data_IF_233890025239
#
_entry.id   IF_233890025239
#
_cell.length_a   1.000
_cell.length_b   1.000
_cell.length_c   1.000
_cell.angle_alpha   90.00
_cell.angle_beta   90.00
_cell.angle_gamma   90.00
#
_symmetry.space_group_name_H-M   'P 1'
#
loop_
_entity.id
_entity.type
_entity.pdbx_description
1 polymer ?
#
# COMPACT_ATOMS: atom_id res chain seq x y z
N UNK A 1 -0.73 6.31 -17.43
CA UNK A 1 -0.21 6.49 -16.07
C UNK A 1 0.08 7.33 -14.83
N UNK A 2 0.25 6.80 -13.64
CA UNK A 2 -0.33 8.26 -13.20
C UNK A 2 1.04 8.28 -11.41
N UNK A 3 1.57 9.05 -11.37
CA UNK A 3 2.47 9.27 -9.98
C UNK A 3 1.29 10.25 -9.06
N UNK A 4 1.74 8.95 -7.64
CA UNK A 4 0.68 9.55 -6.63
C UNK A 4 1.44 10.56 -5.55
N UNK A 5 0.79 10.98 -4.69
CA UNK A 5 1.53 11.41 -3.28
C UNK A 5 0.15 11.84 -2.27
N UNK A 6 0.73 11.51 -1.18
CA UNK A 6 -0.28 11.25 -0.06
C UNK A 6 0.40 12.73 0.82
N UNK A 7 -0.83 13.71 1.45
CA UNK A 7 -0.74 14.48 2.38
C UNK A 7 -1.49 14.16 3.30
N UNK A 8 -1.33 14.11 4.14
CA UNK A 8 -1.88 14.08 5.59
C UNK A 8 -2.14 15.49 6.42
N UNK A 9 -3.34 15.91 6.74
CA UNK A 9 -3.55 17.57 7.59
C UNK A 9 -4.32 16.69 8.93
N UNK A 10 -3.18 16.84 10.13
CA UNK A 10 -3.60 16.10 11.39
C UNK A 10 -4.76 17.08 12.33
N UNK A 11 -4.81 17.86 12.22
CA UNK A 11 -5.89 18.92 12.76
C UNK A 11 -6.69 19.84 12.12
N UNK A 12 -6.51 19.37 11.10
CA UNK A 12 -8.07 19.29 9.83
C UNK A 12 -9.39 20.15 10.62
N UNK A 13 -9.94 21.27 10.63
CA UNK A 13 -11.11 21.30 11.10
C UNK A 13 -11.94 20.23 10.68
N UNK A 14 -13.53 20.40 10.87
CA UNK A 14 -14.57 19.41 10.98
C UNK A 14 -15.26 20.28 9.23
N UNK A 15 -14.73 21.54 9.01
CA UNK A 15 -15.00 22.12 7.82
C UNK A 15 -13.95 22.25 7.48
N UNK A 16 -12.88 21.54 7.22
CA UNK A 16 -12.11 21.61 6.27
C UNK A 16 -11.85 20.54 5.39
N UNK A 17 -13.12 19.79 4.91
CA UNK A 17 -13.18 19.23 3.48
C UNK A 17 -14.27 20.29 2.80
N UNK A 18 -15.20 21.45 3.05
CA UNK A 18 -15.78 22.28 2.84
C UNK A 18 -14.28 23.51 2.17
N UNK A 19 -13.67 24.13 2.87
CA UNK A 19 -12.39 24.86 2.36
C UNK A 19 -11.69 24.28 1.27
N UNK A 20 -11.34 23.02 1.13
CA UNK A 20 -10.74 22.68 0.27
C UNK A 20 -11.45 22.43 -1.07
N UNK A 21 -12.79 21.86 -1.01
CA UNK A 21 -14.25 22.18 -1.71
C UNK A 21 -13.76 23.48 -2.62
N UNK A 22 -13.87 24.28 -1.88
CA UNK A 22 -14.03 25.67 -2.64
C UNK A 22 -12.64 26.17 -3.01
N UNK A 23 -11.56 26.15 -2.64
CA UNK A 23 -10.60 26.09 -2.68
C UNK A 23 -10.03 25.61 -4.32
N UNK A 24 -10.40 24.29 -4.91
CA UNK A 24 -10.51 23.27 -5.89
C UNK A 24 -10.99 23.73 -6.69
N UNK A 25 -11.98 24.40 -6.71
CA UNK A 25 -13.20 25.18 -7.28
C UNK A 25 -12.95 26.10 -7.81
N UNK A 26 -12.56 27.05 -7.05
CA UNK A 26 -12.25 28.32 -7.19
C UNK A 26 -11.14 28.90 -7.66
N UNK A 27 -10.30 28.72 -7.24
CA UNK A 27 -8.45 28.53 -7.46
C UNK A 27 -8.12 27.28 -8.44
N UNK A 28 -7.92 26.73 -8.15
CA UNK A 28 -7.47 25.07 -9.20
C UNK A 28 -8.75 25.11 -10.20
N UNK A 29 -9.80 25.90 -10.69
CA UNK A 29 -10.66 25.36 -11.77
C UNK A 29 -11.05 23.90 -11.88
N UNK A 30 -11.08 23.40 -10.33
CA UNK A 30 -10.73 21.67 -9.95
C UNK A 30 -12.17 21.43 -10.79
N UNK A 31 -12.81 20.49 -11.32
CA UNK A 31 -14.23 19.91 -11.09
C UNK A 31 -14.41 18.38 -10.75
N UNK A 32 -15.60 18.05 -10.03
CA UNK A 32 -15.76 17.31 -9.19
C UNK A 32 -16.80 15.98 -9.75
N UNK A 33 -15.72 14.86 -9.19
CA UNK A 33 -15.78 13.69 -10.35
C UNK A 33 -17.27 12.36 -9.46
N UNK A 34 -16.69 12.80 -7.98
CA UNK A 34 -17.80 11.86 -6.92
C UNK A 34 -17.09 11.76 -5.60
N UNK A 35 -17.99 10.63 -4.87
CA UNK A 35 -16.96 10.76 -3.73
C UNK A 35 -16.09 9.26 -4.20
N UNK A 36 -14.95 10.06 -2.47
CA UNK A 36 -14.13 8.76 -2.39
C UNK A 36 -14.48 8.01 -0.97
N UNK A 37 -14.34 7.23 -0.85
CA UNK A 37 -15.32 6.21 0.44
C UNK A 37 -14.40 5.17 0.94
N UNK A 38 -13.26 5.29 1.53
CA UNK A 38 -13.07 3.79 2.24
C UNK A 38 -13.21 3.30 3.57
N UNK A 39 -12.94 2.31 3.34
CA UNK A 39 -13.02 1.45 5.38
C UNK A 39 -11.72 0.73 5.35
N UNK A 40 -11.24 0.64 6.24
CA UNK A 40 -10.18 0.23 7.70
C UNK A 40 -10.48 -0.28 8.35
N UNK A 41 -9.80 -1.64 8.40
CA UNK A 41 -10.18 -2.28 9.55
C UNK A 41 -8.72 -3.11 10.25
N UNK A 42 -8.71 -2.72 11.57
CA UNK A 42 -7.78 -3.66 12.21
C UNK A 42 -7.39 -4.70 12.85
N UNK A 43 -6.86 -5.94 12.90
CA UNK A 43 -6.81 -7.14 13.40
C UNK A 43 -5.42 -7.64 13.85
N UNK A 44 -5.79 -8.42 14.76
CA UNK A 44 -4.73 -8.84 15.85
C UNK A 44 -4.64 -10.23 16.28
N UNK A 45 -3.28 -11.09 16.03
CA UNK A 45 -3.44 -12.38 15.80
C UNK A 45 -3.40 -12.60 17.56
N UNK A 46 -4.53 -13.92 17.90
CA UNK A 46 -4.33 -14.32 19.35
C UNK A 46 -3.55 -15.59 19.19
N UNK A 47 -2.83 -16.41 18.47
CA UNK A 47 -1.87 -16.72 18.79
C UNK A 47 -1.24 -16.76 20.14
N UNK A 48 -0.61 -15.84 20.58
CA UNK A 48 -0.30 -15.44 21.76
C UNK A 48 -1.01 -15.37 22.94
N UNK A 49 -1.96 -15.84 22.83
CA UNK A 49 -2.78 -16.12 23.99
C UNK A 49 -3.34 -17.47 24.28
N UNK A 50 -2.76 -18.88 23.89
CA UNK A 50 -2.92 -19.58 23.78
C UNK A 50 -1.87 -20.32 25.08
N UNK A 51 -2.47 -20.65 25.87
CA UNK A 51 -1.52 -21.50 27.13
C UNK A 51 -0.79 -22.11 26.69
N UNK A 52 0.16 -22.05 27.09
CA UNK A 52 1.56 -22.74 26.78
C UNK A 52 2.53 -22.80 25.64
N UNK A 53 2.05 -21.93 25.03
CA UNK A 53 2.40 -21.45 23.51
C UNK A 53 3.37 -19.91 23.86
N UNK A 54 4.56 -19.66 24.20
CA UNK A 54 5.04 -18.14 24.31
C UNK A 54 5.08 -17.56 22.41
N UNK A 55 4.21 -16.95 21.88
CA UNK A 55 4.64 -16.17 20.59
C UNK A 55 5.34 -15.32 21.23
N UNK A 56 5.95 -14.49 20.99
CA UNK A 56 7.42 -13.44 21.60
C UNK A 56 6.82 -12.03 21.11
N UNK A 57 5.88 -12.15 19.80
CA UNK A 57 5.63 -10.75 18.85
C UNK A 57 4.24 -11.17 18.50
N UNK A 58 3.39 -9.94 18.76
CA UNK A 58 2.27 -10.27 18.02
C UNK A 58 2.14 -9.78 16.74
N UNK A 59 1.01 -10.48 15.71
CA UNK A 59 1.23 -10.06 14.53
C UNK A 59 -0.51 -9.81 13.96
N UNK A 60 0.16 -8.25 13.26
CA UNK A 60 -0.74 -7.67 12.99
C UNK A 60 -1.29 -7.46 11.89
N UNK A 61 -2.82 -7.84 11.29
CA UNK A 61 -3.14 -7.57 9.95
C UNK A 61 -4.30 -6.43 10.01
N UNK A 62 -4.05 -5.31 8.60
CA UNK A 62 -4.27 -4.25 8.30
C UNK A 62 -5.08 -4.24 6.72
N UNK A 63 -6.63 -4.35 6.79
CA UNK A 63 -7.54 -4.58 5.61
C UNK A 63 -8.23 -2.93 5.45
N UNK A 64 -7.58 -2.11 4.13
CA UNK A 64 -8.58 -0.98 3.26
C UNK A 64 -9.28 -1.48 2.13
N UNK A 65 -10.82 -1.48 2.26
CA UNK A 65 -11.65 -1.20 1.36
C UNK A 65 -11.75 -0.28 0.76
N UNK A 66 -11.49 -0.24 -0.99
CA UNK A 66 -11.53 0.98 -2.10
C UNK A 66 -12.44 -0.36 -2.92
N UNK A 67 -13.56 0.67 -3.66
CA UNK A 67 -14.07 0.20 -4.21
C UNK A 67 -14.93 -1.48 -4.10
N UNK A 68 -14.19 -2.51 -5.10
CA UNK A 68 -14.93 -4.21 -5.05
C UNK A 68 -13.23 -4.36 -4.72
N UNK A 69 -12.10 -3.64 -4.31
CA UNK A 69 -11.08 -4.43 -3.86
C UNK A 69 -10.92 -4.02 -2.16
N UNK A 70 -10.07 -5.46 -1.60
CA UNK A 70 -10.03 -5.09 -0.24
C UNK A 70 -8.09 -5.49 -0.32
N UNK A 71 -7.48 -4.57 0.41
CA UNK A 71 -6.31 -4.53 0.34
C UNK A 71 -5.43 -4.73 1.53
N UNK A 72 -5.16 -5.90 1.79
CA UNK A 72 -4.67 -6.17 3.12
C UNK A 72 -3.07 -6.30 3.56
N UNK A 73 -2.37 -5.53 4.41
CA UNK A 73 -1.46 -5.36 5.21
C UNK A 73 -1.34 -6.52 6.14
N UNK A 74 -0.69 -7.65 5.70
CA UNK A 74 0.19 -8.70 7.04
C UNK A 74 1.17 -8.13 7.44
N UNK A 75 1.46 -8.02 9.01
CA UNK A 75 2.67 -7.93 9.18
C UNK A 75 2.99 -9.06 10.75
N UNK A 76 4.28 -9.61 9.89
CA UNK A 76 4.45 -10.80 11.22
C UNK A 76 6.22 -10.51 11.55
N UNK A 77 6.26 -9.83 12.74
CA UNK A 77 7.75 -9.40 13.43
C UNK A 77 8.61 -10.43 13.55
N UNK A 78 7.64 -11.46 13.55
CA UNK A 78 8.78 -12.87 13.97
C UNK A 78 9.53 -13.56 12.69
N UNK A 79 8.95 -13.11 11.51
CA UNK A 79 9.46 -12.96 9.71
C UNK A 79 10.75 -12.34 9.17
N UNK A 80 11.81 -12.86 8.85
CA UNK A 80 12.90 -11.95 8.29
C UNK A 80 12.71 -10.86 7.22
N UNK A 81 13.15 -9.72 7.42
CA UNK A 81 12.85 -8.92 5.98
C UNK A 81 13.99 -9.14 4.69
N UNK A 82 13.69 -8.77 4.00
CA UNK A 82 14.14 -9.12 2.08
C UNK A 82 15.48 -8.60 2.29
N UNK A 83 15.74 -7.09 3.13
CA UNK A 83 17.13 -6.80 3.14
C UNK A 83 17.92 -8.01 4.61
N UNK A 84 17.49 -8.49 5.36
CA UNK A 84 18.15 -9.35 6.09
C UNK A 84 18.31 -10.85 5.25
N UNK A 85 17.64 -10.97 4.23
CA UNK A 85 17.98 -12.08 3.30
C UNK A 85 19.20 -11.73 2.47
N UNK A 86 19.40 -10.79 1.92
CA UNK A 86 19.97 -10.46 1.06
C UNK A 86 21.59 -10.22 1.53
N UNK A 87 21.15 -9.98 2.74
CA UNK A 87 22.63 -9.32 3.33
C UNK A 87 23.44 -10.63 3.66
N UNK A 88 22.71 -11.56 4.45
CA UNK A 88 23.08 -12.59 4.89
C UNK A 88 23.48 -13.97 3.59
N UNK A 89 22.93 -13.81 2.37
CA UNK A 89 23.09 -14.18 0.79
C UNK A 89 24.74 -13.70 0.87
N UNK A 90 25.44 -12.28 0.76
CA UNK A 90 26.14 -12.05 0.68
C UNK A 90 27.52 -12.08 1.57
N UNK A 91 27.04 -12.67 2.96
CA UNK A 91 27.90 -13.01 3.79
C UNK A 91 28.21 -14.38 3.12
N UNK A 92 27.16 -15.09 3.16
CA UNK A 92 27.60 -16.24 3.04
C UNK A 92 28.63 -16.79 2.03
N UNK A 93 28.50 -15.70 0.59
CA UNK A 93 29.68 -15.62 -0.54
C UNK A 93 31.02 -15.44 -0.45
N UNK A 94 31.03 -14.34 0.65
CA UNK A 94 32.10 -14.00 0.68
C UNK A 94 33.33 -14.74 1.98
N UNK A 95 32.38 -15.13 3.17
CA UNK A 95 32.87 -16.50 3.87
C UNK A 95 33.02 -17.79 2.94
N UNK A 96 33.14 -18.10 2.13
CA UNK A 96 32.91 -19.87 1.60
C UNK A 96 33.67 -20.06 0.00
N UNK A 97 35.13 -19.20 -0.06
CA UNK A 97 36.17 -20.03 -0.85
C UNK A 97 35.97 -21.26 -1.08
N UNK A 98 35.23 -22.34 -1.44
CA UNK A 98 35.32 -23.64 -1.43
C UNK A 98 34.77 -24.43 -2.42
N UNK A 99 35.17 -24.52 -3.93
CA UNK A 99 34.41 -25.54 -4.72
C UNK A 99 33.98 -26.64 -4.34
N UNK A 100 33.03 -27.08 -4.20
CA UNK A 100 32.35 -28.43 -3.95
C UNK A 100 32.21 -29.00 -2.65
N UNK A 101 30.65 -28.81 -2.02
CA UNK A 101 30.15 -29.99 -1.59
C UNK A 101 28.50 -29.22 -0.99
N UNK A 102 27.34 -30.30 -1.97
CA UNK A 102 26.27 -29.77 -1.46
C UNK A 102 25.11 -28.95 -1.83
N UNK A 103 24.79 -29.02 -3.09
CA UNK A 103 22.88 -28.45 -3.10
C UNK A 103 22.36 -28.56 -2.35
N UNK A 104 22.33 -28.03 -1.10
CA UNK A 104 21.12 -27.87 0.38
C UNK A 104 20.71 -26.51 -0.48
N UNK A 105 19.87 -26.51 -1.35
CA UNK A 105 19.30 -25.40 -1.63
C UNK A 105 18.78 -24.48 -0.36
N UNK A 106 19.34 -23.13 -0.33
CA UNK A 106 18.79 -22.51 1.11
C UNK A 106 17.36 -22.29 0.84
N UNK A 107 16.70 -23.06 1.81
CA UNK A 107 15.40 -23.10 1.71
C UNK A 107 14.39 -21.94 1.91
N UNK A 108 14.60 -20.52 1.37
CA UNK A 108 14.20 -19.24 1.78
C UNK A 108 12.87 -19.25 3.20
N UNK A 109 12.70 -18.58 3.34
CA UNK A 109 11.55 -18.34 4.79
C UNK A 109 10.34 -18.69 4.52
N UNK A 110 9.19 -19.24 4.73
CA UNK A 110 8.14 -19.47 4.37
C UNK A 110 7.26 -17.85 4.24
N UNK A 111 8.01 -17.31 4.78
CA UNK A 111 7.07 -16.08 3.85
C UNK A 111 8.01 -14.66 4.97
N UNK A 112 7.72 -13.44 4.59
CA UNK A 112 8.73 -12.25 5.02
C UNK A 112 7.59 -11.70 5.68
N UNK A 113 8.80 -10.28 7.27
CA UNK A 113 8.13 -9.88 7.78
C UNK A 113 6.57 -8.91 7.24
N UNK A 114 6.25 -8.72 5.84
CA UNK A 114 5.38 -8.01 5.20
C UNK A 114 4.92 -8.60 4.29
N UNK A 115 3.54 -8.86 4.17
CA UNK A 115 3.05 -9.74 2.93
C UNK A 115 1.62 -8.73 2.92
N UNK A 116 1.45 -8.05 1.42
CA UNK A 116 0.31 -7.23 0.94
C UNK A 116 -0.22 -8.13 -0.26
N UNK A 117 -1.88 -8.18 -0.25
CA UNK A 117 -2.41 -8.85 -0.52
C UNK A 117 -3.68 -7.92 -1.32
N UNK A 118 -4.49 -8.57 -2.30
CA UNK A 118 -5.01 -7.72 -2.83
C UNK A 118 -6.51 -9.25 -2.89
N UNK A 119 -7.69 -9.19 -2.26
CA UNK A 119 -8.98 -9.78 -1.97
C UNK A 119 -9.86 -8.82 -2.93
N UNK A 120 -10.82 -9.96 -3.74
CA UNK A 120 -12.23 -9.47 -4.31
C UNK A 120 -13.27 -10.59 -4.13
N UNK A 121 -14.51 -10.67 -3.50
CA UNK A 121 -15.10 -9.18 -3.16
C UNK A 121 -15.09 -8.70 -1.82
N UNK A 122 -15.39 -7.81 -1.36
CA UNK A 122 -15.40 -6.38 -0.13
C UNK A 122 -16.45 -8.67 0.76
N UNK A 123 -15.98 -8.24 2.14
CA UNK A 123 -16.38 -9.21 3.09
C UNK A 123 -15.79 -10.94 2.92
N UNK A 124 -15.03 -10.81 1.37
CA UNK A 124 -14.25 -12.48 1.42
C UNK A 124 -12.88 -12.65 2.30
N UNK A 125 -12.26 -11.64 2.90
CA UNK A 125 -11.61 -11.82 4.07
C UNK A 125 -12.33 -12.54 4.99
N UNK A 126 -13.32 -11.79 5.48
CA UNK A 126 -13.88 -12.34 6.63
C UNK A 126 -14.79 -13.90 6.61
N UNK A 127 -15.18 -13.92 5.53
CA UNK A 127 -15.25 -15.06 5.18
C UNK A 127 -14.03 -16.01 4.93
N UNK A 128 -13.18 -16.19 4.36
CA UNK A 128 -11.50 -16.57 5.03
C UNK A 128 -11.54 -16.99 5.86
N UNK A 129 -11.42 -15.67 6.85
CA UNK A 129 -10.71 -16.24 8.30
C UNK A 129 -11.26 -17.07 8.92
N UNK A 130 -13.10 -17.05 8.73
CA UNK A 130 -14.25 -17.51 9.39
C UNK A 130 -13.74 -19.20 8.94
N UNK A 131 -13.81 -19.51 7.34
CA UNK A 131 -14.23 -21.03 7.28
C UNK A 131 -12.80 -21.87 7.74
N UNK A 132 -11.31 -21.21 7.92
CA UNK A 132 -10.09 -21.70 8.12
C UNK A 132 -9.88 -20.91 9.67
N UNK A 133 -10.79 -20.89 10.47
CA UNK A 133 -11.30 -20.57 11.72
C UNK A 133 -9.65 -20.11 12.16
N UNK A 134 -9.10 -18.82 11.44
CA UNK A 134 -8.28 -18.34 11.92
C UNK A 134 -7.95 -17.77 12.86
N UNK A 135 -6.89 -17.71 14.07
CA UNK A 135 -7.57 -16.88 14.95
C UNK A 135 -6.66 -15.30 15.25
N UNK A 136 -7.66 -14.38 14.71
CA UNK A 136 -7.95 -13.02 13.62
C UNK A 136 -8.65 -12.47 14.88
N UNK A 137 -8.70 -11.67 15.93
CA UNK A 137 -9.57 -10.68 16.33
C UNK A 137 -9.89 -9.39 15.96
N UNK A 138 -10.59 -8.77 15.56
CA UNK A 138 -10.92 -7.21 14.71
C UNK A 138 -10.29 -6.37 16.61
N UNK A 139 -9.51 -5.67 16.11
CA UNK A 139 -9.29 -4.67 17.47
C UNK A 139 -10.04 -3.52 17.32
N UNK A 140 -10.59 -3.06 18.89
CA UNK A 140 -11.28 -2.23 18.78
C UNK A 140 -10.50 -0.86 18.89
N UNK A 141 -10.58 0.04 18.12
CA UNK A 141 -10.44 1.32 18.56
C UNK A 141 -11.01 1.62 19.55
N UNK A 142 -10.09 2.07 20.55
CA UNK A 142 -10.63 3.06 22.21
C UNK A 142 -11.07 3.69 21.93
N UNK A 143 -12.74 3.98 21.93
CA UNK A 143 -13.74 4.74 21.93
C UNK A 143 -13.84 4.45 22.65
N UNK A 144 -14.17 5.27 24.40
CA UNK A 144 -14.41 5.09 25.49
C UNK A 144 -16.16 4.74 25.50
N UNK A 145 -16.48 3.75 26.15
CA UNK A 145 -17.93 3.63 26.33
C UNK A 145 -19.24 3.61 25.39
N UNK A 146 -19.21 2.68 24.43
CA UNK A 146 -20.30 2.32 23.94
C UNK A 146 -20.77 0.69 23.92
N UNK A 147 -21.63 0.53 24.60
CA UNK A 147 -22.62 -1.44 24.92
C UNK A 147 -22.63 -1.91 23.43
N UNK A 148 -22.15 -3.59 23.90
CA UNK A 148 -21.73 -3.99 22.69
C UNK A 148 -23.42 -4.38 22.20
N UNK A 149 -23.75 -4.39 21.71
CA UNK A 149 -24.92 -5.06 21.13
C UNK A 149 -25.37 -5.33 19.17
N UNK A 150 -24.49 -5.21 18.57
CA UNK A 150 -24.26 -5.90 17.49
C UNK A 150 -22.65 -6.96 16.87
N UNK A 151 -22.23 -7.60 16.69
CA UNK A 151 -21.17 -8.46 16.92
C UNK A 151 -20.50 -8.71 15.65
N UNK A 152 -21.01 -8.38 14.45
CA UNK A 152 -20.54 -8.82 13.16
C UNK A 152 -20.05 -7.49 12.58
N UNK A 153 -19.30 -6.28 12.30
CA UNK A 153 -18.92 -5.89 11.64
C UNK A 153 -17.92 -5.31 12.75
N UNK A 154 -16.46 -5.28 12.84
CA UNK A 154 -15.42 -4.64 13.47
C UNK A 154 -15.49 -3.35 13.65
N UNK A 155 -15.00 -2.23 14.26
CA UNK A 155 -14.57 -1.24 14.40
C UNK A 155 -13.91 -1.02 13.32
N UNK A 156 -14.74 0.32 12.51
CA UNK A 156 -14.28 0.53 11.33
C UNK A 156 -13.78 1.82 11.20
N UNK A 157 -12.14 1.94 10.73
CA UNK A 157 -12.04 3.62 10.55
C UNK A 157 -12.78 3.53 9.48
N UNK A 158 -13.26 4.57 8.39
CA UNK A 158 -13.84 5.46 7.13
C UNK A 158 -13.07 6.73 7.03
N UNK A 159 -12.94 6.61 5.58
CA UNK A 159 -12.30 7.97 5.11
C UNK A 159 -13.51 8.47 4.07
N UNK A 160 -14.24 9.40 4.53
CA UNK A 160 -15.31 9.63 3.65
C UNK A 160 -14.97 11.28 2.95
N UNK A 161 -15.77 11.58 2.03
CA UNK A 161 -14.31 12.57 0.61
C UNK A 161 -15.18 12.44 -0.49
N UNK A 162 -14.42 13.24 -1.42
CA UNK A 162 -14.38 13.82 -2.34
C UNK A 162 -13.46 13.66 -3.15
N UNK A 163 -13.89 13.40 -4.98
CA UNK A 163 -12.83 13.10 -5.90
C UNK A 163 -12.55 14.30 -6.85
N UNK A 164 -11.49 14.97 -7.16
CA UNK A 164 -11.79 15.91 -8.17
C UNK A 164 -10.81 16.06 -9.52
N UNK A 165 -11.13 16.40 -10.34
CA UNK A 165 -10.10 16.41 -11.55
C UNK A 165 -9.65 17.87 -11.63
N UNK A 166 -8.45 18.09 -11.84
CA UNK A 166 -8.11 19.65 -12.34
C UNK A 166 -7.26 19.58 -13.48
N UNK A 167 -7.44 20.45 -14.08
CA UNK A 167 -7.82 19.92 -15.74
C UNK A 167 -7.33 18.65 -16.52
N UNK A 168 -6.60 17.99 -17.30
CA UNK A 168 -6.40 17.08 -17.70
C UNK A 168 -5.58 16.18 -17.04
N UNK A 169 -4.76 16.53 -16.33
CA UNK A 169 -3.44 15.92 -15.83
C UNK A 169 -3.50 15.21 -14.60
N UNK A 170 -4.76 15.73 -13.11
CA UNK A 170 -4.49 15.67 -12.03
C UNK A 170 -5.83 15.23 -11.46
N UNK A 171 -5.83 14.33 -10.67
CA UNK A 171 -6.54 13.29 -9.94
C UNK A 171 -6.55 13.77 -8.67
N UNK A 172 -7.45 14.71 -7.42
CA UNK A 172 -6.91 14.68 -6.19
C UNK A 172 -8.93 14.69 -5.52
N UNK A 173 -7.97 12.89 -4.03
CA UNK A 173 -8.86 12.95 -3.64
C UNK A 173 -8.56 13.48 -1.95
N UNK A 174 -9.72 13.85 -1.51
CA UNK A 174 -9.33 14.39 -0.21
C UNK A 174 -10.92 14.02 0.39
N UNK A 175 -10.47 13.44 1.75
CA UNK A 175 -11.36 12.52 3.02
C UNK A 175 -11.31 13.17 4.16
N UNK A 176 -12.06 13.26 5.00
CA UNK A 176 -11.84 12.93 6.52
C UNK A 176 -11.67 11.97 7.11
N UNK A 177 -10.54 11.69 8.08
CA UNK A 177 -10.42 10.46 8.28
C UNK A 177 -11.27 10.86 9.88
N UNK A 178 -12.10 9.15 10.15
CA UNK A 178 -13.33 9.25 10.70
C UNK A 178 -13.71 8.18 11.45
N UNK A 179 -13.12 7.92 12.89
CA UNK A 179 -13.07 6.97 13.72
C UNK A 179 -14.31 6.22 13.65
N UNK A 180 -14.41 5.36 14.32
CA UNK A 180 -15.16 4.28 14.68
C UNK A 180 -15.98 4.89 15.90
N UNK A 181 -17.19 5.61 15.86
CA UNK A 181 -17.67 6.16 16.97
C UNK A 181 -18.29 7.66 16.44
N UNK A 182 -17.60 7.99 15.16
CA UNK A 182 -17.50 9.58 14.17
C UNK A 182 -17.01 10.14 14.65
N UNK A 183 -16.26 10.14 15.63
CA UNK A 183 -14.89 11.67 15.96
C UNK A 183 -14.13 11.48 14.16
N UNK A 184 -13.74 12.76 14.08
CA UNK A 184 -12.81 13.01 12.77
C UNK A 184 -11.67 13.27 13.55
N UNK A 185 -10.52 12.50 12.73
CA UNK A 185 -9.00 12.59 13.03
C UNK A 185 -8.30 12.72 11.70
N UNK A 186 -8.82 14.35 11.59
CA UNK A 186 -8.14 15.48 10.33
C UNK A 186 -8.48 14.69 8.83
N UNK A 187 -7.51 15.00 8.30
CA UNK A 187 -8.01 14.83 7.18
C UNK A 187 -6.94 13.75 5.95
N UNK A 188 -7.03 13.38 5.25
CA UNK A 188 -6.27 12.97 3.89
C UNK A 188 -6.25 13.60 2.52
N UNK A 189 -5.40 14.01 2.08
CA UNK A 189 -5.23 14.59 0.79
C UNK A 189 -4.29 13.81 -0.23
N UNK A 190 -5.06 13.01 -1.16
CA UNK A 190 -4.05 12.26 -2.40
C UNK A 190 -4.35 12.99 -3.65
N UNK A 191 -3.16 13.42 -4.04
CA UNK A 191 -2.67 13.83 -5.69
C UNK A 191 -1.93 12.59 -6.88
N UNK A 192 -2.84 12.72 -7.47
CA UNK A 192 -2.43 11.66 -8.64
C UNK A 192 -2.31 12.44 -10.18
N UNK A 193 -0.80 12.62 -10.65
CA UNK A 193 -0.81 12.78 -11.69
C UNK A 193 -0.82 11.99 -12.78
N UNK A 194 -1.67 12.20 -13.87
CA UNK A 194 -2.02 11.57 -15.19
C UNK A 194 -1.24 12.78 -16.69
N UNK A 195 -0.79 12.13 -17.76
CA UNK A 195 -1.07 10.67 -18.08
C UNK A 195 0.42 9.91 -17.54
N UNK A 196 1.34 10.32 -16.84
CA UNK A 196 2.94 9.97 -16.66
C UNK A 196 3.29 8.40 -16.72
N UNK A 197 4.03 8.00 -17.08
CA UNK A 197 4.51 6.59 -16.76
C UNK A 197 5.13 6.44 -15.46
N UNK A 198 5.87 7.36 -15.42
CA UNK A 198 6.98 7.07 -13.88
C UNK A 198 7.66 8.31 -13.92
N UNK A 199 7.08 8.97 -12.86
CA UNK A 199 8.19 10.23 -12.85
C UNK A 199 9.04 9.58 -11.91
N UNK A 200 10.61 9.05 -12.36
CA UNK A 200 11.43 9.39 -11.25
C UNK A 200 11.80 10.22 -10.61
N UNK A 201 11.40 9.90 -9.39
CA UNK A 201 11.41 11.24 -8.07
C UNK A 201 13.19 11.21 -8.17
N UNK A 202 13.63 12.22 -8.73
CA UNK A 202 14.86 12.93 -8.69
C UNK A 202 15.87 13.22 -7.18
N UNK A 203 15.17 13.06 -6.43
CA UNK A 203 15.08 12.96 -4.61
C UNK A 203 15.07 11.07 -3.95
N UNK A 204 16.17 11.08 -3.37
CA UNK A 204 16.63 9.65 -2.72
C UNK A 204 15.11 9.12 -1.81
N UNK A 205 14.00 10.26 -1.35
CA UNK A 205 13.30 9.86 -0.46
C UNK A 205 12.12 9.61 -1.50
N UNK A 206 12.13 10.21 -2.63
CA UNK A 206 10.49 9.47 -3.07
C UNK A 206 9.61 10.56 -3.10
N UNK A 207 10.27 11.63 -2.83
CA UNK A 207 9.20 13.34 -2.59
C UNK A 207 9.23 13.65 -4.76
N UNK A 208 8.36 13.74 -5.00
CA UNK A 208 8.30 14.77 -6.05
C UNK A 208 8.08 16.20 -6.16
N UNK A 209 8.69 17.20 -6.05
CA UNK A 209 8.18 19.05 -6.12
C UNK A 209 7.17 18.90 -6.44
N UNK A 210 6.68 18.53 -7.56
CA UNK A 210 5.51 18.89 -8.19
C UNK A 210 4.66 18.54 -7.58
N UNK A 211 4.25 17.02 -7.05
CA UNK A 211 3.01 16.90 -6.09
C UNK A 211 2.76 17.59 -5.01
N UNK A 212 4.23 17.81 -4.28
CA UNK A 212 4.32 18.70 -3.01
C UNK A 212 4.00 19.76 -3.42
N UNK A 213 4.25 21.12 -4.37
CA UNK A 213 3.42 22.13 -4.68
C UNK A 213 2.52 21.71 -4.86
N UNK A 214 1.69 20.73 -5.83
CA UNK A 214 0.16 20.78 -5.66
C UNK A 214 -0.74 20.71 -4.67
N UNK A 215 0.18 19.57 -3.59
CA UNK A 215 -0.81 19.45 -2.34
C UNK A 215 -0.64 20.10 -1.31
N UNK A 216 0.61 21.26 -0.97
CA UNK A 216 0.42 22.78 -0.73
C UNK A 216 -0.52 23.55 -1.20
N UNK A 217 -0.44 23.48 -2.59
CA UNK A 217 -1.49 24.81 -3.01
C UNK A 217 -3.18 24.50 -2.89
N UNK A 218 -3.38 23.36 -2.74
CA UNK A 218 -4.88 22.86 -2.23
C UNK A 218 -5.05 22.79 -0.78
N UNK A 219 -3.86 22.83 -0.42
CA UNK A 219 -4.59 23.12 1.05
C UNK A 219 -4.89 24.68 1.52
N UNK A 220 -5.85 24.94 2.07
CA UNK A 220 -6.03 26.25 2.15
C UNK A 220 -5.34 27.08 3.58
N UNK A 221 -4.66 28.05 3.05
CA UNK A 221 -3.73 29.47 3.57
C UNK A 221 -4.12 28.61 5.17
N UNK A 222 -3.67 28.40 6.42
CA UNK A 222 -4.41 28.22 7.39
C UNK A 222 -2.80 28.27 8.62
N UNK A 223 -3.00 29.33 9.19
CA UNK A 223 -1.55 29.50 9.75
C UNK A 223 -0.96 28.06 10.16
N UNK A 224 -1.99 27.12 11.38
CA UNK A 224 -1.77 26.42 12.13
C UNK A 224 -1.68 25.15 11.86
N UNK A 225 -1.53 24.83 10.44
CA UNK A 225 -2.11 23.36 9.68
C UNK A 225 -0.92 22.65 9.75
N UNK A 226 -0.92 21.46 10.54
CA UNK A 226 0.01 20.89 10.43
C UNK A 226 -0.09 19.82 9.13
N UNK A 227 0.50 19.39 8.64
CA UNK A 227 0.48 18.63 7.40
C UNK A 227 1.86 17.91 7.59
N UNK A 228 1.80 16.20 7.14
CA UNK A 228 2.75 15.98 6.96
C UNK A 228 2.29 15.16 5.54
N UNK A 229 3.56 15.44 4.00
CA UNK A 229 3.85 14.54 3.41
C UNK A 229 3.88 13.57 3.45
N UNK A 230 3.84 12.38 3.01
CA UNK A 230 3.76 10.55 3.41
C UNK A 230 4.27 10.20 1.89
N UNK A 231 5.74 9.62 2.01
CA UNK A 231 6.34 8.87 0.93
C UNK A 231 7.05 8.12 1.12
N UNK A 232 7.08 7.04 0.33
CA UNK A 232 7.17 5.96 0.30
C UNK A 232 8.37 5.61 -0.57
N UNK A 233 9.57 4.76 -0.43
CA UNK A 233 10.74 4.54 -1.43
C UNK A 233 10.71 3.41 -2.14
N UNK A 234 10.99 3.76 -3.27
CA UNK A 234 10.73 2.46 -4.19
C UNK A 234 10.99 1.38 -3.87
N UNK A 235 12.03 1.10 -3.19
CA UNK A 235 12.54 -0.05 -2.22
C UNK A 235 11.57 -0.89 -0.97
N UNK A 236 11.16 0.43 -0.24
CA UNK A 236 10.12 -0.31 0.34
C UNK A 236 9.12 -1.06 -0.05
N UNK A 237 8.35 -0.47 -1.23
CA UNK A 237 7.24 -0.96 -2.49
C UNK A 237 7.76 -2.06 -2.93
N UNK A 238 8.68 -2.30 -3.25
CA UNK A 238 9.39 -3.40 -3.96
C UNK A 238 9.42 -4.60 -3.07
N UNK A 239 9.99 -4.57 -1.77
CA UNK A 239 9.58 -5.33 -0.89
C UNK A 239 8.37 -5.72 -0.37
N UNK A 240 7.27 -4.76 -0.66
CA UNK A 240 5.99 -5.42 -0.11
C UNK A 240 4.91 -6.04 -1.55
N UNK A 241 5.65 -5.71 -2.69
CA UNK A 241 5.19 -5.97 -4.12
C UNK A 241 5.90 -7.91 -4.28
N UNK A 242 6.92 -7.95 -3.60
CA UNK A 242 7.29 -9.43 -3.12
C UNK A 242 6.25 -10.23 -3.51
N UNK A 243 6.64 -11.44 -4.73
CA UNK A 243 5.47 -12.49 -4.51
C UNK A 243 6.96 -13.82 -5.16
N UNK A 244 6.88 -14.84 -4.17
CA UNK A 244 7.61 -15.76 -4.27
C UNK A 244 7.95 -17.13 -5.49
N UNK A 245 6.42 -17.12 -5.56
CA UNK A 245 5.69 -17.95 -6.57
C UNK A 245 6.48 -17.27 -8.03
N UNK A 246 6.05 -15.76 -8.33
CA UNK A 246 6.52 -15.02 -9.61
C UNK A 246 8.21 -15.12 -9.70
N UNK A 247 9.01 -15.35 -8.52
CA UNK A 247 10.53 -15.07 -8.25
C UNK A 247 10.75 -16.52 -9.16
N UNK A 248 10.07 -17.50 -8.24
CA UNK A 248 10.29 -18.75 -9.12
C UNK A 248 9.50 -19.36 -10.24
N UNK A 249 9.05 -18.47 -10.89
CA UNK A 249 8.39 -18.20 -11.79
C UNK A 249 9.55 -17.74 -13.36
N UNK A 250 9.91 -17.07 -12.98
CA UNK A 250 11.01 -15.91 -13.23
C UNK A 250 12.21 -16.65 -13.29
N UNK A 251 12.60 -17.21 -12.45
CA UNK A 251 14.12 -17.73 -12.44
C UNK A 251 14.08 -19.83 -13.13
N UNK A 252 12.85 -20.19 -13.39
CA UNK A 252 12.27 -20.96 -14.07
C UNK A 252 12.19 -20.67 -15.59
N UNK A 253 12.08 -19.71 -15.76
CA UNK A 253 11.74 -18.91 -17.50
C UNK A 253 13.15 -18.87 -17.79
N UNK A 254 14.07 -18.37 -16.99
CA UNK A 254 15.19 -17.62 -17.31
C UNK A 254 16.15 -19.02 -17.01
N UNK A 255 16.22 -20.43 -16.62
CA UNK A 255 16.73 -21.23 -16.87
C UNK A 255 16.25 -22.45 -18.03
N UNK A 256 15.00 -21.70 -18.50
CA UNK A 256 14.54 -22.33 -19.99
C UNK A 256 15.36 -21.69 -21.06
N UNK A 257 15.26 -20.38 -20.95
CA UNK A 257 15.53 -19.56 -21.83
C UNK A 257 16.83 -19.79 -22.01
N UNK A 258 18.04 -19.98 -21.09
CA UNK A 258 20.00 -20.24 -20.61
C UNK A 258 19.81 -21.64 -21.40
N UNK A 259 18.71 -23.10 -20.82
CA UNK A 259 18.88 -24.04 -21.51
C UNK A 259 18.00 -24.42 -23.03
N UNK A 260 16.92 -23.58 -23.55
CA UNK A 260 16.50 -23.53 -24.98
C UNK A 260 17.88 -22.58 -26.14
N UNK A 261 18.70 -22.64 -25.71
CA UNK A 261 20.07 -22.10 -26.63
C UNK A 261 19.64 -22.72 -27.81
N UNK A 262 19.17 -21.67 -28.39
CA UNK A 262 19.14 -21.92 -30.01
C UNK A 262 19.38 -20.52 -30.64
N UNK A 263 20.90 -19.95 -30.93
CA UNK A 263 20.45 -19.16 -32.32
C UNK A 263 20.00 -19.56 -33.32
N UNK A 264 18.82 -18.99 -33.68
CA UNK A 264 18.91 -18.96 -35.29
C UNK A 264 17.69 -17.69 -35.67
N UNK A 265 18.45 -16.89 -36.09
CA UNK A 265 17.94 -16.00 -36.75
C UNK A 265 16.52 -15.27 -37.31
N UNK A 266 16.53 -14.15 -36.45
CA UNK A 266 14.97 -13.39 -36.16
C UNK A 266 15.90 -12.37 -36.82
N UNK A 267 15.97 -11.55 -37.47
CA UNK A 267 16.23 -10.44 -38.37
C UNK A 267 15.88 -9.43 -38.91
N UNK A 268 14.36 -9.89 -38.75
CA UNK A 268 12.91 -9.18 -39.09
C UNK A 268 11.85 -9.63 -38.25
N UNK A 269 12.27 -8.62 -37.15
CA UNK A 269 10.38 -8.11 -36.80
C UNK A 269 11.28 -6.64 -36.03
N UNK A 270 11.32 -5.60 -37.19
CA UNK A 270 11.12 -3.78 -37.54
C UNK A 270 9.59 -3.61 -37.47
N UNK A 271 9.22 -3.24 -36.37
CA UNK A 271 7.78 -2.92 -36.66
C UNK A 271 7.27 -2.38 -35.07
N UNK A 272 7.39 -2.89 -33.96
CA UNK A 272 6.75 -2.91 -32.63
C UNK A 272 7.90 -2.14 -31.74
N UNK A 273 8.89 -1.91 -31.85
CA UNK A 273 9.96 -1.56 -31.28
C UNK A 273 9.85 0.15 -30.65
N UNK A 274 9.20 1.08 -30.77
CA UNK A 274 8.46 2.14 -30.25
C UNK A 274 7.31 1.91 -29.64
N UNK A 275 6.20 1.21 -29.80
CA UNK A 275 5.01 0.74 -28.67
C UNK A 275 5.54 0.61 -27.15
N UNK A 276 5.54 1.27 -25.87
CA UNK A 276 5.44 1.12 -25.10
C UNK A 276 5.09 -0.01 -24.84
N UNK A 277 6.29 -1.32 -24.49
CA UNK A 277 5.37 -2.80 -23.97
C UNK A 277 4.92 -2.56 -23.31
N UNK A 278 3.68 -3.11 -22.47
CA UNK A 278 3.24 -3.03 -21.11
C UNK A 278 3.94 -3.86 -20.38
N UNK A 279 4.76 -3.16 -18.82
CA UNK A 279 5.57 -3.81 -18.38
C UNK A 279 4.71 -4.41 -17.19
N UNK A 280 5.40 -5.36 -16.63
CA UNK A 280 4.32 -6.11 -15.46
C UNK A 280 4.31 -5.19 -14.32
N UNK A 281 3.82 -3.87 -13.69
CA UNK A 281 4.11 -3.17 -13.01
C UNK A 281 3.74 -1.55 -13.55
N UNK A 282 3.06 -1.35 -14.94
CA UNK A 282 2.32 -1.13 -15.45
C UNK A 282 0.91 -0.20 -14.63
N UNK A 283 1.17 0.74 -13.57
CA UNK A 283 0.00 0.95 -12.67
C UNK A 283 -1.18 1.86 -13.24
N UNK A 284 -1.85 1.16 -13.76
CA UNK A 284 -3.28 0.87 -14.16
C UNK A 284 -4.01 0.17 -13.36
N UNK A 285 -5.55 0.72 -12.79
CA UNK A 285 -6.23 -0.23 -12.23
C UNK A 285 -6.29 -0.75 -11.00
N UNK A 286 -5.94 -1.79 -10.58
CA UNK A 286 -5.47 -2.34 -9.37
C UNK A 286 -4.58 -2.12 -8.66
N UNK A 287 -3.42 -2.22 -9.28
CA UNK A 287 -1.80 -2.09 -8.98
C UNK A 287 -1.80 -0.42 -8.67
N UNK A 288 -2.55 0.33 -8.91
CA UNK A 288 -2.72 1.88 -9.03
C UNK A 288 -3.27 2.11 -7.43
N UNK A 289 -4.73 1.51 -7.39
CA UNK A 289 -5.36 1.56 -6.09
C UNK A 289 -4.51 1.21 -4.85
N UNK A 290 -3.45 -0.60 -5.25
CA UNK A 290 -3.09 -1.47 -4.28
C UNK A 290 -1.42 0.15 -3.96
N UNK A 291 -1.09 0.33 -4.63
CA UNK A 291 0.01 1.94 -3.84
C UNK A 291 -0.56 2.92 -3.08
N UNK A 292 -2.12 3.10 -3.41
CA UNK A 292 -2.49 4.55 -2.71
C UNK A 292 -2.82 3.66 -1.41
N UNK A 293 -3.52 2.20 -1.45
CA UNK A 293 -4.01 1.54 -0.46
C UNK A 293 -3.22 1.30 0.72
N UNK A 294 -2.03 0.92 0.08
CA UNK A 294 -0.63 1.07 0.93
C UNK A 294 0.00 2.24 1.73
N UNK A 295 -0.21 3.51 1.14
CA UNK A 295 0.47 4.16 0.86
C UNK A 295 -0.38 5.00 2.33
N UNK A 296 -2.22 4.78 2.67
CA UNK A 296 -2.66 5.52 3.07
C UNK A 296 -2.94 4.65 4.53
N UNK A 297 -2.79 3.45 4.39
CA UNK A 297 -2.33 2.18 5.99
C UNK A 297 -0.85 2.77 6.33
N UNK A 298 0.14 2.50 5.83
CA UNK A 298 1.00 3.36 6.14
C UNK A 298 1.44 4.95 6.73
N UNK A 299 0.21 5.92 6.59
CA UNK A 299 -0.05 7.13 6.96
C UNK A 299 -0.71 6.65 8.27
N UNK A 300 -1.99 5.90 8.64
CA UNK A 300 -2.10 5.99 9.43
C UNK A 300 -1.86 4.98 10.64
N UNK A 301 -1.56 4.16 10.26
CA UNK A 301 0.19 3.63 11.17
C UNK A 301 1.04 4.36 11.99
N UNK A 302 1.72 5.17 11.52
CA UNK A 302 2.55 6.07 11.63
C UNK A 302 2.15 7.01 12.48
N UNK A 303 0.83 7.73 12.56
CA UNK A 303 -0.05 8.04 13.36
C UNK A 303 -0.30 7.05 14.99
N UNK A 304 -0.20 5.90 15.32
CA UNK A 304 -0.82 5.10 15.67
C UNK A 304 -2.45 4.61 15.69
N UNK A 305 -3.11 5.45 14.86
CA UNK A 305 -4.07 5.42 14.44
C UNK A 305 -4.52 3.62 14.44
N UNK A 306 -4.13 2.80 13.49
CA UNK A 306 -4.42 1.53 13.27
C UNK A 306 -3.89 0.63 14.38
#
# INVERSE_FOLDING_TARGET
MGFTGLARWINAPTTGLELINQNIIRNHHGQFKGRWNLSVRSYRSTLGSIPGLQVHSERSMCALTMNENVFVLLEDPSAPTRADMLANAQQADSQGGGAGQGTSAVQGPPHYRTTFLTIRPPGALEQLLAQIRARWISVRQSGSNAPQRNQGMGQQLVIDGYVFSIGTDWLVRVGNVILAGGVVKGMLLEAEYLPLPVLRSQTADGTSELLSNLLTSVLPNIRDAKTVAVTISDSQWEEVLWDREEEERQDQEKQMEQQSGDSSDDIYVSGDQNLPTQRRGDWLGVDRDRRSAFLIIGALKSEGIL
#
